data_IF_057438227775
#
_entry.id   IF_057438227775
#
_cell.length_a   1.000
_cell.length_b   1.000
_cell.length_c   1.000
_cell.angle_alpha   90.00
_cell.angle_beta   90.00
_cell.angle_gamma   90.00
#
_symmetry.space_group_name_H-M   'P 1'
#
loop_
_entity.id
_entity.type
_entity.pdbx_description
1 polymer ?
#
# COMPACT_ATOMS: atom_id res chain seq x y z
N UNK A 1 -11.11 -0.02 -30.28
CA UNK A 1 -10.19 -0.46 -29.28
C UNK A 1 -10.94 -0.40 -27.73
N UNK A 2 -10.85 -0.73 -26.92
CA UNK A 2 -11.23 -0.86 -25.63
C UNK A 2 -9.85 -0.06 -25.23
N UNK A 3 -10.43 1.10 -24.04
CA UNK A 3 -9.32 1.53 -23.28
C UNK A 3 -8.38 0.35 -22.71
N UNK A 4 -7.51 0.80 -22.17
CA UNK A 4 -7.16 -0.09 -20.72
C UNK A 4 -7.68 -0.08 -19.57
N UNK A 5 -7.95 -0.73 -18.56
CA UNK A 5 -9.12 0.06 -17.51
C UNK A 5 -8.09 0.42 -16.45
N UNK A 6 -6.43 0.20 -16.64
CA UNK A 6 -5.80 0.58 -15.86
C UNK A 6 -5.69 2.14 -15.87
N UNK A 7 -5.97 2.67 -17.34
CA UNK A 7 -6.22 3.99 -17.32
C UNK A 7 -7.23 4.76 -16.52
N UNK A 8 -8.16 4.66 -16.02
CA UNK A 8 -9.02 4.46 -15.70
C UNK A 8 -8.89 4.56 -13.66
N UNK A 9 -7.83 3.55 -13.73
CA UNK A 9 -8.20 2.90 -12.07
C UNK A 9 -7.02 3.72 -11.64
N UNK A 10 -7.34 4.16 -10.43
CA UNK A 10 -6.72 4.51 -8.80
C UNK A 10 -6.34 3.43 -8.36
N UNK A 11 -5.29 3.45 -8.04
CA UNK A 11 -4.76 2.70 -6.64
C UNK A 11 -4.05 3.30 -5.76
N UNK A 12 -4.37 3.01 -4.73
CA UNK A 12 -4.13 3.58 -2.97
C UNK A 12 -3.18 2.37 -2.35
N UNK A 13 -2.50 2.55 -1.86
CA UNK A 13 -1.41 2.19 -1.55
C UNK A 13 -1.13 2.72 0.60
N UNK A 14 -1.35 1.88 0.78
CA UNK A 14 -1.44 1.98 2.71
C UNK A 14 -0.57 0.82 3.26
N UNK A 15 -0.13 1.02 4.44
CA UNK A 15 0.52 0.27 4.96
C UNK A 15 1.55 1.49 6.42
N UNK A 16 2.21 0.22 7.23
CA UNK A 16 3.32 1.15 8.33
C UNK A 16 4.44 1.64 7.42
N UNK A 17 4.89 2.66 8.43
CA UNK A 17 6.28 3.40 7.98
C UNK A 17 7.05 2.20 7.34
N UNK A 18 8.08 2.40 6.68
CA UNK A 18 8.92 1.26 5.89
C UNK A 18 8.17 -0.17 5.36
N UNK A 19 7.01 -0.23 5.05
CA UNK A 19 6.67 -0.93 4.37
C UNK A 19 6.78 -1.40 3.10
N UNK A 20 7.21 -0.41 2.47
CA UNK A 20 7.41 -0.17 0.83
C UNK A 20 6.62 0.68 -0.05
N UNK A 21 6.08 1.40 0.53
CA UNK A 21 4.86 2.29 -0.17
C UNK A 21 5.52 2.96 -1.15
N UNK A 22 6.18 4.18 -1.36
CA UNK A 22 6.74 4.73 -2.45
C UNK A 22 7.39 3.40 -3.50
N UNK A 23 8.05 2.61 -3.11
CA UNK A 23 9.31 2.16 -3.80
C UNK A 23 7.90 1.05 -5.08
N UNK A 24 7.28 0.54 -4.39
CA UNK A 24 5.75 -0.27 -5.00
C UNK A 24 5.02 1.23 -5.97
N UNK A 25 4.15 2.39 -5.60
CA UNK A 25 4.30 3.28 -6.03
C UNK A 25 4.75 3.68 -7.55
N UNK A 26 6.27 3.93 -7.36
CA UNK A 26 7.36 4.14 -8.43
C UNK A 26 7.07 3.07 -9.46
N UNK A 27 7.68 1.99 -9.02
CA UNK A 27 7.11 0.57 -10.06
C UNK A 27 5.89 0.53 -10.91
N UNK A 28 4.59 0.60 -9.90
CA UNK A 28 3.18 0.73 -10.45
C UNK A 28 3.12 1.73 -11.51
N UNK A 29 3.19 3.17 -11.48
CA UNK A 29 3.58 4.28 -11.96
C UNK A 29 4.77 4.17 -13.78
N UNK A 30 5.61 3.71 -13.56
CA UNK A 30 6.71 2.92 -14.40
C UNK A 30 5.86 2.45 -15.02
N UNK A 31 4.76 1.56 -15.26
CA UNK A 31 3.77 0.84 -15.75
C UNK A 31 2.80 1.37 -16.20
N UNK A 32 2.96 2.97 -16.06
CA UNK A 32 1.61 3.16 -16.52
C UNK A 32 -0.19 3.36 -15.61
N UNK A 33 -0.17 3.03 -14.32
CA UNK A 33 -0.62 3.05 -13.31
C UNK A 33 -1.01 4.27 -12.78
N UNK A 34 -2.03 4.47 -12.55
CA UNK A 34 -2.44 5.97 -11.71
C UNK A 34 -2.42 5.30 -9.91
N UNK A 35 -1.67 6.16 -9.38
CA UNK A 35 -1.55 5.82 -7.65
C UNK A 35 -1.57 6.95 -7.10
N UNK A 36 -1.97 6.21 -5.64
CA UNK A 36 -1.88 7.31 -4.43
C UNK A 36 -0.99 6.98 -3.57
N UNK A 37 -0.18 7.47 -2.94
CA UNK A 37 0.40 7.21 -1.48
C UNK A 37 -0.77 7.62 -0.37
N UNK A 38 -1.30 7.11 0.67
CA UNK A 38 -2.17 7.58 1.54
C UNK A 38 -1.33 6.90 3.00
N UNK A 39 -1.20 8.22 3.31
CA UNK A 39 -0.52 8.32 4.81
C UNK A 39 -1.54 7.71 6.10
N UNK A 40 -2.42 6.90 5.66
CA UNK A 40 -3.61 6.67 6.84
C UNK A 40 -3.26 6.46 8.36
N UNK A 41 -1.45 5.48 7.83
CA UNK A 41 -1.35 5.56 9.78
C UNK A 41 -0.58 6.39 10.24
N UNK A 42 -0.93 7.80 9.39
CA UNK A 42 -0.77 9.34 10.72
C UNK A 42 -2.17 9.76 10.73
N UNK A 43 -3.14 9.16 10.37
CA UNK A 43 -4.28 9.82 10.73
C UNK A 43 -5.21 9.19 11.25
N UNK A 44 -6.37 9.81 12.54
CA UNK A 44 -6.84 9.66 13.70
C UNK A 44 -8.19 8.62 13.03
N UNK A 45 -8.17 9.62 12.14
CA UNK A 45 -9.45 9.08 11.37
C UNK A 45 -9.75 8.01 10.29
N UNK A 46 -10.20 6.67 11.03
CA UNK A 46 -9.78 5.73 10.45
C UNK A 46 -10.11 5.51 8.72
N UNK A 47 -11.03 6.26 8.50
CA UNK A 47 -11.87 6.04 6.89
C UNK A 47 -11.58 7.23 6.40
N UNK A 48 -10.08 7.99 6.70
CA UNK A 48 -9.72 8.86 5.62
C UNK A 48 -9.14 8.74 4.38
N UNK A 49 -8.79 7.35 4.07
CA UNK A 49 -8.01 6.67 3.39
C UNK A 49 -9.45 6.58 1.99
N UNK A 50 -10.32 6.76 2.91
CA UNK A 50 -11.19 6.42 1.46
C UNK A 50 -11.95 8.30 1.16
N UNK A 51 -11.88 8.65 2.08
CA UNK A 51 -12.84 9.96 2.00
C UNK A 51 -11.64 11.02 1.07
N UNK A 52 -10.58 11.03 1.24
CA UNK A 52 -9.64 11.98 0.46
C UNK A 52 -9.01 11.38 -1.02
N UNK A 53 -8.80 10.14 -0.93
CA UNK A 53 -8.30 9.49 -2.19
C UNK A 53 -9.50 8.44 -3.24
N UNK A 54 -10.16 8.05 -2.35
CA UNK A 54 -11.16 7.55 -3.12
C UNK A 54 -10.50 6.67 -4.05
N UNK A 55 -9.39 5.28 -3.44
CA UNK A 55 -8.98 4.62 -4.38
C UNK A 55 -10.27 3.54 -5.15
N UNK A 56 -10.06 3.13 -6.19
CA UNK A 56 -10.58 1.68 -7.11
C UNK A 56 -10.19 0.59 -6.51
N UNK A 57 -8.65 0.80 -6.16
CA UNK A 57 -7.87 -0.63 -5.86
C UNK A 57 -7.43 -0.21 -4.79
N UNK A 58 -7.26 -0.96 -3.67
CA UNK A 58 -6.58 -0.45 -2.42
C UNK A 58 -5.38 -2.07 -1.96
N UNK A 59 -4.31 -1.36 -1.77
CA UNK A 59 -3.61 -2.34 -2.02
C UNK A 59 -2.58 -1.96 -0.14
N UNK A 60 -2.79 -2.94 0.67
CA UNK A 60 -1.96 -2.96 1.86
C UNK A 60 -0.71 -3.76 1.88
N UNK A 61 0.28 -2.70 2.57
CA UNK A 61 1.34 -3.36 2.52
C UNK A 61 1.51 -3.83 4.19
N UNK A 62 1.79 -5.23 3.91
CA UNK A 62 2.05 -5.39 5.68
C UNK A 62 3.63 -5.30 6.02
N UNK A 63 4.25 -5.36 7.02
CA UNK A 63 5.51 -5.31 7.56
C UNK A 63 5.53 -5.36 8.67
N UNK A 64 6.56 -6.47 9.65
CA UNK A 64 6.68 -6.50 11.00
C UNK A 64 7.53 -5.32 11.14
N UNK A 65 7.33 -5.22 12.47
CA UNK A 65 8.07 -3.97 13.31
C UNK A 65 9.55 -3.57 12.98
N UNK A 66 10.26 -5.05 13.17
CA UNK A 66 11.26 -5.26 12.75
C UNK A 66 12.02 -4.77 11.42
N UNK A 67 11.38 -4.94 10.25
CA UNK A 67 11.19 -5.25 8.89
C UNK A 67 10.92 -3.69 8.59
N UNK A 68 10.13 -3.28 8.91
CA UNK A 68 9.90 -1.73 8.86
C UNK A 68 10.97 -0.12 10.02
N UNK A 69 11.26 -0.77 10.91
CA UNK A 69 12.55 -0.10 11.78
C UNK A 69 13.57 -0.36 10.69
N UNK A 70 14.08 -0.99 10.36
CA UNK A 70 15.51 -1.68 9.64
C UNK A 70 15.23 -0.93 7.92
N UNK A 71 14.65 -0.76 7.40
CA UNK A 71 14.33 -0.38 6.50
C UNK A 71 14.17 0.92 6.10
N UNK A 72 13.75 1.90 7.44
CA UNK A 72 13.79 3.41 6.84
C UNK A 72 14.39 3.29 7.98
N UNK A 73 15.73 2.74 9.01
CA UNK A 73 16.34 3.38 9.75
C UNK A 73 15.97 4.23 11.09
N UNK A 74 14.47 3.72 11.20
CA UNK A 74 13.48 4.53 12.36
C UNK A 74 14.16 4.22 13.99
N UNK A 75 14.26 5.35 14.35
CA UNK A 75 14.05 5.34 16.18
C UNK A 75 12.91 5.56 16.64
N UNK A 76 12.05 4.11 16.65
CA UNK A 76 10.77 4.65 17.07
C UNK A 76 10.75 3.33 18.01
N UNK A 77 9.47 3.56 18.63
CA UNK A 77 8.96 2.17 19.56
C UNK A 77 8.38 1.31 19.14
N UNK A 78 8.37 -0.04 19.79
CA UNK A 78 6.71 -1.15 19.22
C UNK A 78 5.67 -0.28 19.35
N UNK A 79 5.59 0.61 20.30
CA UNK A 79 4.16 0.93 20.78
C UNK A 79 3.63 1.74 19.87
N UNK A 80 4.59 2.65 18.76
CA UNK A 80 4.34 3.89 18.25
C UNK A 80 4.01 2.73 16.61
N UNK A 81 5.05 1.88 16.30
CA UNK A 81 4.44 0.84 15.33
C UNK A 81 2.69 0.26 15.35
N UNK A 82 2.76 -0.15 17.06
CA UNK A 82 1.51 -0.86 17.24
C UNK A 82 0.48 -0.09 17.02
N UNK A 83 0.13 1.83 17.35
CA UNK A 83 -0.65 2.87 17.30
C UNK A 83 -1.16 3.17 15.77
N UNK A 84 0.27 3.03 14.88
CA UNK A 84 0.34 3.15 13.25
C UNK A 84 -0.99 1.74 12.71
N UNK A 85 -0.59 0.24 13.28
CA UNK A 85 -1.50 -0.77 12.84
C UNK A 85 -2.62 -0.03 13.43
N UNK A 86 -2.93 0.45 14.64
CA UNK A 86 -4.78 0.85 14.67
C UNK A 86 -5.33 1.85 13.65
N UNK A 87 -4.54 2.91 13.07
CA UNK A 87 -4.93 3.66 12.70
C UNK A 87 -5.19 2.77 11.21
N UNK A 88 -4.86 2.03 10.93
CA UNK A 88 -4.74 1.80 9.38
C UNK A 88 -5.63 0.37 9.67
N UNK A 89 -6.10 -0.38 10.36
CA UNK A 89 -7.20 -1.17 10.89
C UNK A 89 -8.61 -1.08 9.60
N UNK A 90 -9.02 -0.43 9.80
CA UNK A 90 -10.22 -0.13 8.57
C UNK A 90 -10.22 0.12 7.33
N UNK A 91 -8.72 0.84 7.08
CA UNK A 91 -8.20 0.36 5.69
C UNK A 91 -7.57 -1.12 5.01
N UNK A 92 -7.22 -1.75 6.34
CA UNK A 92 -6.26 -3.13 5.93
C UNK A 92 -8.05 -4.21 5.83
N UNK A 93 -9.22 -3.70 6.33
CA UNK A 93 -10.14 -4.80 6.39
C UNK A 93 -10.94 -4.42 4.72
N UNK A 94 -10.77 -3.49 4.43
CA UNK A 94 -10.87 -2.72 2.84
C UNK A 94 -10.19 -3.40 1.88
N UNK A 95 -9.02 -3.58 2.23
CA UNK A 95 -8.31 -3.72 1.31
C UNK A 95 -8.17 -4.99 0.06
N UNK A 96 -7.81 -4.70 -0.86
CA UNK A 96 -8.43 -5.40 -2.10
C UNK A 96 -7.32 -6.51 -1.81
N UNK A 97 -6.19 -6.28 -1.56
CA UNK A 97 -4.85 -6.67 -1.82
C UNK A 97 -4.09 -6.74 -0.12
N UNK A 98 -3.66 -7.81 0.56
CA UNK A 98 -2.67 -7.31 1.54
C UNK A 98 -1.35 -8.47 0.78
N UNK A 99 -0.37 -7.27 1.08
CA UNK A 99 0.81 -7.79 0.80
C UNK A 99 2.04 -8.37 1.83
N UNK A 100 2.69 -9.81 2.45
CA UNK A 100 2.94 -9.72 3.63
C UNK A 100 4.79 -9.38 2.59
N UNK A 101 5.48 -8.24 3.37
CA UNK A 101 6.69 -7.84 2.44
C UNK A 101 8.04 -7.77 3.17
N UNK A 102 7.92 -8.72 4.15
CA UNK A 102 9.09 -8.76 5.47
C UNK A 102 10.25 -9.80 4.39
N UNK A 103 9.72 -10.76 3.81
CA UNK A 103 10.76 -11.52 2.99
C UNK A 103 10.72 -11.49 1.79
N UNK A 104 10.01 -10.91 0.91
CA UNK A 104 10.12 -9.90 -0.47
C UNK A 104 10.85 -8.79 -0.90
N UNK A 105 11.28 -9.23 -1.92
CA UNK A 105 12.25 -7.94 -2.60
C UNK A 105 11.60 -7.43 -3.23
N UNK A 106 11.87 -5.95 -3.69
CA UNK A 106 10.64 -4.66 -3.79
C UNK A 106 10.52 -5.43 -5.55
N UNK A 107 11.43 -5.78 -6.07
CA UNK A 107 10.71 -6.35 -7.54
C UNK A 107 9.23 -7.38 -7.34
N UNK A 108 9.70 -8.39 -6.14
CA UNK A 108 8.70 -9.42 -6.31
C UNK A 108 6.94 -9.13 -5.98
N UNK A 109 7.80 -7.64 -4.81
CA UNK A 109 6.47 -6.86 -4.43
C UNK A 109 5.76 -6.50 -5.18
N UNK A 110 6.35 -5.59 -6.69
CA UNK A 110 5.81 -5.19 -7.64
C UNK A 110 5.05 -6.38 -8.59
N UNK A 111 6.00 -7.62 -8.84
CA UNK A 111 5.71 -8.82 -9.75
C UNK A 111 3.44 -8.98 -9.03
N UNK A 112 3.77 -9.03 -7.21
CA UNK A 112 2.69 -9.55 -6.73
C UNK A 112 1.12 -8.58 -7.14
N UNK A 113 1.69 -7.33 -7.10
CA UNK A 113 0.57 -6.29 -7.65
C UNK A 113 0.08 -6.13 -8.88
N UNK A 114 1.26 -6.57 -9.83
CA UNK A 114 0.87 -6.57 -11.07
C UNK A 114 0.17 -7.49 -11.57
N UNK A 115 0.49 -8.61 -11.07
CA UNK A 115 -0.20 -9.55 -11.59
C UNK A 115 -1.83 -9.53 -10.63
N UNK A 116 -1.94 -9.29 -9.58
CA UNK A 116 -3.25 -9.01 -9.71
C UNK A 116 -4.07 -7.58 -10.02
N UNK A 117 -3.24 -6.71 -10.25
CA UNK A 117 -4.05 -5.90 -10.84
C UNK A 117 -4.69 -6.42 -12.61
N UNK A 118 -3.79 -7.03 -13.09
CA UNK A 118 -4.13 -7.52 -14.30
C UNK A 118 -5.08 -8.40 -14.06
N UNK A 119 -5.20 -9.70 -12.86
CA UNK A 119 -6.39 -10.56 -13.19
C UNK A 119 -7.66 -9.73 -12.58
N UNK A 120 -7.56 -8.42 -12.33
CA UNK A 120 -8.99 -7.46 -11.87
C UNK A 120 -9.42 -6.87 -13.09
N UNK A 121 -8.31 -6.16 -13.97
CA UNK A 121 -8.52 -5.59 -15.13
C UNK A 121 -9.24 -6.58 -16.43
N UNK A 122 -8.75 -7.93 -16.29
CA UNK A 122 -9.52 -8.67 -17.24
C UNK A 122 -10.52 -9.14 -17.79
#
# INVERSE_FOLDING_TARGET
MDEPLSENLLIGVVGPCGSGKSTLIAGLEQKGYACRHIAQEHSYVQAMWQIIAKPDLLIYLNSSFQTSTARRKLNWLEKDYKEQLRRLGHAREHAHLVIDTDDLTPSRILQIALDFIKDRSS
#
